data_IF_465630779071
#
_entry.id   IF_465630779071
#
_cell.length_a   1.000
_cell.length_b   1.000
_cell.length_c   1.000
_cell.angle_alpha   90.00
_cell.angle_beta   90.00
_cell.angle_gamma   90.00
#
_symmetry.space_group_name_H-M   'P 1'
#
loop_
_entity.id
_entity.type
_entity.pdbx_description
1 polymer ?
#
# COMPACT_ATOMS: atom_id res chain seq x y z
N UNK A 1 -28.60 -16.21 31.10
CA UNK A 1 -27.65 -15.24 30.67
C UNK A 1 -27.33 -14.24 31.74
N UNK A 2 -25.85 -14.59 32.10
CA UNK A 2 -25.09 -13.68 33.34
C UNK A 2 -24.52 -12.65 32.45
N UNK A 3 -24.48 -11.50 32.56
CA UNK A 3 -23.40 -10.51 31.66
C UNK A 3 -22.00 -10.96 32.43
N UNK A 4 -21.11 -10.64 31.60
CA UNK A 4 -19.49 -10.62 31.87
C UNK A 4 -19.24 -9.64 31.73
N UNK A 5 -19.03 -8.93 33.03
CA UNK A 5 -17.75 -7.25 32.99
C UNK A 5 -16.72 -7.35 32.94
N UNK A 6 -15.54 -8.06 32.11
CA UNK A 6 -14.57 -7.64 31.78
C UNK A 6 -14.38 -6.70 31.14
N UNK A 7 -13.24 -5.59 31.39
CA UNK A 7 -12.42 -4.99 30.43
C UNK A 7 -11.82 -5.45 28.90
N UNK A 8 -11.96 -4.98 27.89
CA UNK A 8 -11.21 -5.68 26.98
C UNK A 8 -9.71 -5.71 26.79
N UNK A 9 -8.97 -6.86 26.78
CA UNK A 9 -7.44 -6.81 26.31
C UNK A 9 -7.31 -5.39 25.11
N UNK A 10 -6.39 -4.69 25.98
CA UNK A 10 -5.58 -3.40 24.52
C UNK A 10 -5.21 -4.10 23.93
N UNK A 11 -5.58 -2.89 22.84
CA UNK A 11 -5.01 -3.42 20.87
C UNK A 11 -3.80 -3.60 20.93
N UNK A 12 -2.74 -5.14 20.50
CA UNK A 12 -1.59 -4.82 20.44
C UNK A 12 -1.77 -4.46 19.27
N UNK A 13 -0.56 -3.47 19.12
CA UNK A 13 -0.19 -2.96 17.44
C UNK A 13 0.48 -3.64 15.89
N UNK A 14 -0.18 -4.04 15.05
CA UNK A 14 0.27 -4.70 14.15
C UNK A 14 1.92 -4.44 13.74
N UNK A 15 2.60 -5.92 13.84
CA UNK A 15 4.09 -5.57 13.47
C UNK A 15 4.23 -5.38 12.19
N UNK A 16 4.94 -3.90 12.20
CA UNK A 16 5.56 -3.25 11.02
C UNK A 16 6.61 -3.48 10.27
N UNK A 17 6.74 -4.09 9.15
CA UNK A 17 7.65 -4.45 8.46
C UNK A 17 8.69 -3.24 8.19
N UNK A 18 9.90 -2.88 7.92
CA UNK A 18 10.64 -1.95 7.34
C UNK A 18 10.56 -2.20 5.74
N UNK A 19 10.76 -0.44 5.42
CA UNK A 19 10.44 -0.44 3.99
C UNK A 19 11.49 -1.04 3.25
N UNK A 20 11.49 -1.32 1.77
CA UNK A 20 12.00 -1.71 0.62
C UNK A 20 13.71 -1.08 0.99
N UNK A 21 14.77 -2.06 0.54
CA UNK A 21 16.12 -1.14 0.40
C UNK A 21 15.99 0.43 -0.35
N UNK A 22 16.76 1.43 0.02
CA UNK A 22 16.63 2.63 -0.52
C UNK A 22 17.56 2.47 -2.17
N UNK A 23 18.38 1.63 -2.14
CA UNK A 23 19.02 0.71 -3.50
C UNK A 23 17.98 0.35 -4.93
N UNK A 24 17.51 -0.41 -4.00
CA UNK A 24 16.10 -0.73 -5.14
C UNK A 24 15.12 -0.12 -5.14
N UNK A 25 14.57 1.08 -4.21
CA UNK A 25 13.74 1.87 -4.62
C UNK A 25 14.50 2.81 -5.91
N UNK A 26 15.83 3.31 -5.36
CA UNK A 26 16.19 4.13 -6.78
C UNK A 26 16.41 3.39 -8.19
N UNK A 27 16.51 2.30 -8.04
CA UNK A 27 17.00 0.86 -9.63
C UNK A 27 15.26 1.18 -9.66
N UNK A 28 14.22 1.03 -9.56
CA UNK A 28 13.22 0.77 -9.68
C UNK A 28 12.57 2.05 -10.00
N UNK A 29 12.72 3.07 -9.39
CA UNK A 29 12.47 4.72 -9.83
C UNK A 29 12.98 4.80 -11.02
N UNK A 30 14.26 4.39 -11.68
CA UNK A 30 15.50 5.07 -13.03
C UNK A 30 14.12 3.55 -13.95
N UNK A 31 14.15 2.61 -13.44
CA UNK A 31 13.80 1.44 -14.55
C UNK A 31 12.21 2.46 -14.79
N UNK A 32 11.09 2.39 -14.09
CA UNK A 32 10.04 3.31 -14.27
C UNK A 32 10.44 4.47 -15.19
N UNK A 33 10.99 5.72 -15.16
CA UNK A 33 11.30 6.43 -15.61
C UNK A 33 11.38 6.28 -17.20
N UNK A 34 12.70 5.19 -17.75
CA UNK A 34 12.91 5.06 -18.50
C UNK A 34 11.93 4.17 -19.33
N UNK A 35 10.87 3.49 -18.96
CA UNK A 35 10.21 2.82 -19.46
C UNK A 35 9.09 3.58 -20.49
N UNK A 36 9.19 2.62 -21.47
CA UNK A 36 7.72 3.54 -22.60
C UNK A 36 6.30 3.82 -22.34
N UNK A 37 5.95 3.05 -21.16
CA UNK A 37 4.23 2.92 -20.50
C UNK A 37 4.35 1.82 -19.85
N UNK A 38 4.51 2.47 -18.59
CA UNK A 38 4.76 1.64 -16.98
C UNK A 38 3.24 2.04 -16.60
N UNK A 39 3.08 1.13 -16.26
CA UNK A 39 1.75 0.53 -15.56
C UNK A 39 1.73 0.22 -14.13
N UNK A 40 0.80 0.39 -13.35
CA UNK A 40 0.53 -0.10 -11.92
C UNK A 40 -0.39 -0.73 -12.40
N UNK A 41 -0.32 -2.20 -11.47
CA UNK A 41 -0.98 -3.10 -11.06
C UNK A 41 -1.55 -3.33 -9.65
N UNK A 42 -2.33 -2.95 -8.81
CA UNK A 42 -2.72 -3.20 -7.43
C UNK A 42 -3.23 -4.09 -7.43
N UNK A 43 -2.65 -5.01 -5.97
CA UNK A 43 -3.17 -6.36 -5.55
C UNK A 43 -3.89 -5.76 -4.17
N UNK A 44 -4.51 -7.02 -3.48
CA UNK A 44 -5.25 -6.99 -2.49
C UNK A 44 -4.37 -6.20 -1.37
N UNK A 45 -3.12 -5.87 -1.28
CA UNK A 45 -2.73 -5.38 0.01
C UNK A 45 -2.37 -4.25 -0.83
N UNK A 46 -3.04 -3.62 -1.56
CA UNK A 46 -2.51 -2.39 -1.83
C UNK A 46 -3.76 -1.43 -1.31
N UNK A 47 -5.28 -1.86 -0.84
CA UNK A 47 -6.27 -1.78 -1.02
C UNK A 47 -6.49 -0.72 0.97
N UNK A 48 -5.43 -1.17 1.67
CA UNK A 48 -5.87 -0.09 3.26
C UNK A 48 -5.60 1.30 3.14
N UNK A 49 -6.02 1.63 3.63
CA UNK A 49 -6.21 3.29 3.59
C UNK A 49 -4.74 4.03 3.89
N UNK A 50 -3.69 3.63 4.22
CA UNK A 50 -2.24 3.62 4.42
C UNK A 50 -1.68 3.79 3.32
N UNK A 51 -1.53 2.48 2.61
CA UNK A 51 -1.49 2.67 1.16
C UNK A 51 -1.98 2.59 -0.10
N UNK A 52 -3.53 3.20 0.11
CA UNK A 52 -4.16 4.07 -1.02
C UNK A 52 -3.47 5.15 -0.86
N UNK A 53 -3.76 5.95 0.62
CA UNK A 53 -3.17 7.60 0.55
C UNK A 53 -1.62 7.58 -0.06
N UNK A 54 -0.58 6.48 -0.12
CA UNK A 54 0.53 6.79 -0.38
C UNK A 54 0.75 6.54 -1.97
N UNK A 55 -0.32 5.64 -2.23
CA UNK A 55 -0.26 5.41 -3.96
C UNK A 55 -0.93 6.76 -4.48
N UNK A 56 -1.55 7.40 -3.99
CA UNK A 56 -2.43 8.68 -4.45
C UNK A 56 -1.54 9.78 -4.48
N UNK A 57 -0.76 9.94 -3.43
CA UNK A 57 0.63 10.96 -3.40
C UNK A 57 1.36 10.55 -4.43
N UNK A 58 2.05 9.45 -5.02
CA UNK A 58 2.88 9.15 -6.04
C UNK A 58 2.17 9.40 -7.29
N UNK A 59 0.86 9.15 -7.50
CA UNK A 59 -0.08 9.57 -8.76
C UNK A 59 0.12 10.91 -9.21
N UNK A 60 -0.55 11.65 -7.91
CA UNK A 60 0.23 12.91 -7.84
C UNK A 60 1.00 13.96 -8.74
N UNK A 61 2.24 13.39 -8.34
CA UNK A 61 3.26 13.54 -8.92
C UNK A 61 3.93 12.86 -10.00
N UNK A 62 3.33 11.81 -10.57
CA UNK A 62 4.25 10.78 -11.49
C UNK A 62 2.72 10.32 -12.14
N UNK A 63 2.13 10.55 -13.09
CA UNK A 63 0.96 10.27 -13.46
C UNK A 63 0.96 8.96 -14.46
N UNK A 64 0.97 7.92 -13.33
CA UNK A 64 0.76 6.36 -14.42
C UNK A 64 -0.81 5.65 -14.63
N UNK A 65 -0.75 5.17 -15.33
CA UNK A 65 -2.06 4.61 -15.83
C UNK A 65 -2.46 3.21 -14.52
N UNK A 66 -3.43 2.87 -13.68
CA UNK A 66 -3.20 2.01 -12.78
C UNK A 66 -4.46 1.16 -12.99
N UNK A 67 -4.25 -0.78 -13.09
CA UNK A 67 -5.41 -0.96 -13.17
C UNK A 67 -5.38 -1.76 -11.46
N UNK A 68 -6.83 -2.33 -11.43
CA UNK A 68 -6.42 -2.61 -9.67
C UNK A 68 -7.19 -4.40 -10.03
N UNK A 69 -6.82 -5.33 -9.46
CA UNK A 69 -7.83 -6.62 -8.89
C UNK A 69 -9.04 -5.89 -8.38
N UNK A 70 -9.72 -7.54 -8.61
CA UNK A 70 -11.19 -7.18 -7.82
C UNK A 70 -10.64 -6.99 -6.41
N UNK A 71 -10.12 -7.51 -5.72
CA UNK A 71 -9.84 -7.77 -4.05
C UNK A 71 -8.82 -6.35 -3.80
N UNK A 72 -8.64 -5.26 -4.65
CA UNK A 72 -7.96 -3.93 -4.43
C UNK A 72 -8.61 -3.18 -5.17
N UNK A 73 -9.53 -3.41 -5.40
CA UNK A 73 -11.05 -2.44 -5.42
C UNK A 73 -11.25 -1.24 -4.28
N UNK A 74 -11.33 -0.37 -4.39
CA UNK A 74 -11.05 1.09 -3.36
C UNK A 74 -10.20 1.98 -3.59
#
# INVERSE_FOLDING_TARGET
DAPVTIDALPQVPAAQQGAASLADLDWLANQIKQAQLPVLLVGARGSDDQTVAALHSLLGDTPLPVVETFQGAG
#
